data_IF_519262603435
#
_entry.id   IF_519262603435
#
_cell.length_a   1.000
_cell.length_b   1.000
_cell.length_c   1.000
_cell.angle_alpha   90.00
_cell.angle_beta   90.00
_cell.angle_gamma   90.00
#
_symmetry.space_group_name_H-M   'P 1'
#
loop_
_entity.id
_entity.type
_entity.pdbx_description
1 polymer ?
#
# COMPACT_ATOMS: atom_id res chain seq x y z
N UNK A 1 -3.76 -3.62 -5.49
CA UNK A 1 -3.26 -2.91 -4.16
C UNK A 1 -4.39 -2.28 -3.33
N UNK A 2 -5.37 -1.60 -4.45
CA UNK A 2 -6.40 -1.04 -3.50
C UNK A 2 -7.68 -2.60 -3.45
N UNK A 3 -8.31 -2.35 -1.95
CA UNK A 3 -9.40 -2.82 -2.21
C UNK A 3 -10.45 -2.38 -3.53
N UNK A 4 -11.12 -3.37 -3.67
CA UNK A 4 -11.72 -3.53 -5.04
C UNK A 4 -13.09 -3.77 -4.47
N UNK A 5 -14.50 -2.54 -5.06
CA UNK A 5 -15.46 -2.05 -5.08
C UNK A 5 -16.52 -3.60 -5.12
N UNK A 6 -17.50 -4.09 -4.51
CA UNK A 6 -17.47 -5.23 -4.71
C UNK A 6 -18.95 -5.35 -5.47
N UNK A 7 -19.85 -4.38 -5.45
CA UNK A 7 -20.81 -4.25 -5.96
C UNK A 7 -21.12 -3.08 -6.67
N UNK A 8 -22.07 -3.09 -8.08
CA UNK A 8 -21.96 -2.61 -9.17
C UNK A 8 -22.52 -0.95 -9.04
N UNK A 9 -23.61 -1.10 -8.08
CA UNK A 9 -24.58 0.30 -7.49
C UNK A 9 -23.16 0.65 -6.71
N UNK A 10 -22.24 0.96 -6.04
CA UNK A 10 -21.25 1.14 -5.25
C UNK A 10 -20.08 1.91 -6.19
N UNK A 11 -20.04 1.43 -7.76
CA UNK A 11 -19.88 2.16 -8.76
C UNK A 11 -20.19 3.38 -9.74
N UNK A 12 -21.45 2.94 -10.12
CA UNK A 12 -22.05 4.42 -10.41
C UNK A 12 -22.34 5.64 -10.39
N UNK A 13 -22.29 5.72 -9.03
CA UNK A 13 -22.37 7.03 -8.63
C UNK A 13 -20.96 7.24 -7.27
N UNK A 14 -19.97 6.81 -8.01
CA UNK A 14 -18.54 6.69 -6.68
C UNK A 14 -18.37 7.92 -6.95
N UNK A 15 -17.82 8.86 -6.11
CA UNK A 15 -17.49 10.01 -5.95
C UNK A 15 -15.75 9.65 -4.88
N UNK A 16 -15.20 10.27 -5.41
CA UNK A 16 -13.59 10.00 -4.93
C UNK A 16 -13.29 10.97 -3.94
N UNK A 17 -13.30 10.79 -2.49
CA UNK A 17 -12.50 11.59 -1.64
C UNK A 17 -10.97 11.98 -1.62
N UNK A 18 -10.56 11.34 -2.46
CA UNK A 18 -8.96 11.51 -2.86
C UNK A 18 -8.96 10.68 -4.28
N UNK A 19 -8.26 11.90 -5.28
CA UNK A 19 -7.87 11.78 -6.57
C UNK A 19 -6.25 11.57 -6.71
N UNK A 20 -5.86 10.55 -7.28
CA UNK A 20 -4.54 10.39 -7.06
C UNK A 20 -4.28 10.23 -9.11
N UNK A 21 -3.41 11.15 -9.28
CA UNK A 21 -3.68 11.63 -10.98
C UNK A 21 -1.74 10.96 -11.08
N UNK A 22 -1.54 9.96 -11.86
CA UNK A 22 -0.77 9.26 -12.03
C UNK A 22 0.12 9.85 -13.45
N UNK A 23 0.72 11.12 -13.75
CA UNK A 23 1.42 11.96 -14.58
C UNK A 23 2.78 11.32 -15.34
N UNK A 24 3.16 10.13 -14.78
CA UNK A 24 4.59 9.64 -14.95
C UNK A 24 5.46 9.99 -16.34
N UNK A 25 4.65 10.12 -17.21
CA UNK A 25 5.08 10.67 -18.61
C UNK A 25 6.19 12.23 -18.30
N UNK A 26 5.28 12.81 -17.16
CA UNK A 26 5.04 14.43 -17.44
C UNK A 26 5.98 14.55 -16.24
N UNK A 27 7.41 15.40 -16.77
CA UNK A 27 8.06 16.21 -15.90
C UNK A 27 8.16 17.87 -15.61
N UNK A 28 8.83 17.86 -14.31
CA UNK A 28 8.93 19.79 -14.13
C UNK A 28 9.53 19.94 -14.94
N UNK A 29 10.13 20.60 -15.61
CA UNK A 29 10.96 21.01 -16.59
C UNK A 29 11.74 22.25 -15.83
N UNK A 30 10.64 22.91 -15.14
CA UNK A 30 11.28 24.51 -14.38
C UNK A 30 11.10 23.79 -13.15
N UNK A 31 12.00 22.56 -12.46
CA UNK A 31 11.74 22.28 -11.35
C UNK A 31 12.67 23.58 -10.59
N UNK A 32 13.87 24.08 -10.74
CA UNK A 32 14.85 24.66 -10.12
C UNK A 32 14.17 25.77 -9.78
N UNK A 33 13.40 26.39 -10.47
CA UNK A 33 12.51 27.98 -10.53
C UNK A 33 11.53 27.61 -9.71
N UNK A 34 10.91 26.74 -9.43
CA UNK A 34 9.85 26.38 -8.46
C UNK A 34 10.36 26.14 -7.03
N UNK A 35 11.56 25.84 -6.81
CA UNK A 35 12.81 25.60 -5.49
C UNK A 35 12.91 23.70 -5.55
N UNK A 36 12.17 22.91 -7.00
CA UNK A 36 12.72 21.79 -6.82
C UNK A 36 14.05 21.55 -6.84
N UNK A 37 14.88 20.33 -6.10
CA UNK A 37 16.11 19.67 -6.78
C UNK A 37 16.13 18.67 -8.05
N UNK A 38 14.79 18.41 -8.54
CA UNK A 38 14.88 17.07 -9.15
C UNK A 38 13.61 17.45 -9.86
N UNK A 39 13.45 16.74 -11.24
CA UNK A 39 11.95 17.37 -12.41
C UNK A 39 11.37 16.33 -12.15
N UNK A 40 11.51 15.15 -10.93
CA UNK A 40 10.46 13.76 -10.53
C UNK A 40 9.61 14.99 -9.75
N UNK A 41 8.22 14.69 -9.52
CA UNK A 41 7.57 15.32 -8.27
C UNK A 41 6.30 14.38 -7.48
N UNK A 42 6.54 14.22 -6.63
CA UNK A 42 4.74 12.98 -5.98
C UNK A 42 4.48 14.51 -4.78
N UNK A 43 3.63 15.21 -5.61
CA UNK A 43 2.91 16.50 -4.67
C UNK A 43 1.40 15.59 -4.10
N UNK A 44 1.23 16.61 -3.33
CA UNK A 44 -0.13 15.81 -2.51
C UNK A 44 -1.02 17.31 -2.36
N UNK A 45 -1.88 17.70 -2.32
CA UNK A 45 -2.76 19.04 -1.92
C UNK A 45 -3.40 18.55 -1.10
N UNK A 46 -4.07 18.47 0.19
CA UNK A 46 -4.89 18.32 0.85
C UNK A 46 -5.94 18.59 0.51
N UNK A 47 -6.23 19.90 1.22
CA UNK A 47 -7.44 21.33 1.06
C UNK A 47 -7.96 20.61 -0.68
N UNK A 48 -7.47 19.78 -1.70
CA UNK A 48 -7.93 19.70 -3.27
C UNK A 48 -8.42 18.35 -3.52
N UNK A 49 -8.24 17.56 -2.68
CA UNK A 49 -8.22 16.38 -2.33
C UNK A 49 -7.92 15.63 -3.34
N UNK A 50 -6.02 16.22 -3.90
CA UNK A 50 -5.61 15.73 -4.66
C UNK A 50 -3.98 15.31 -4.99
N UNK A 51 -3.20 13.87 -5.19
CA UNK A 51 -1.97 13.80 -5.63
C UNK A 51 -1.72 13.62 -7.26
N UNK A 52 -0.54 14.53 -7.37
CA UNK A 52 0.09 14.23 -8.49
C UNK A 52 1.48 13.77 -8.45
N UNK A 53 1.70 12.55 -9.08
CA UNK A 53 2.83 11.73 -9.63
C UNK A 53 3.30 12.06 -11.28
N UNK A 54 4.35 12.47 -11.02
CA UNK A 54 5.26 13.04 -12.67
C UNK A 54 6.67 12.35 -12.48
N UNK A 55 6.83 12.18 -13.40
CA UNK A 55 8.92 11.56 -13.97
C UNK A 55 9.06 10.29 -13.23
N UNK A 56 8.25 9.69 -11.98
CA UNK A 56 8.56 8.64 -11.50
C UNK A 56 7.40 7.36 -12.26
N UNK A 57 7.67 5.99 -13.02
CA UNK A 57 7.12 4.66 -13.17
C UNK A 57 7.51 3.97 -12.02
N UNK A 58 7.61 4.47 -10.37
CA UNK A 58 7.59 3.24 -9.76
C UNK A 58 6.36 3.06 -9.20
N UNK A 59 5.99 1.82 -9.21
CA UNK A 59 4.04 1.64 -8.73
C UNK A 59 3.87 1.84 -6.98
N UNK A 60 5.05 2.05 -6.14
CA UNK A 60 4.68 1.87 -4.90
C UNK A 60 4.38 3.43 -4.97
N UNK A 61 4.64 4.51 -5.40
CA UNK A 61 4.10 6.12 -5.28
C UNK A 61 2.39 6.08 -5.26
N UNK A 62 2.01 5.55 -6.04
CA UNK A 62 0.59 5.51 -6.34
C UNK A 62 0.13 4.91 -4.82
N UNK A 63 1.03 3.98 -3.92
CA UNK A 63 0.11 2.98 -2.64
C UNK A 63 0.45 3.74 -1.67
N UNK A 64 1.93 4.43 -1.54
CA UNK A 64 2.74 4.74 -0.25
C UNK A 64 2.02 6.68 0.12
N UNK A 65 1.56 6.64 -1.60
CA UNK A 65 0.82 8.36 -1.73
C UNK A 65 -0.34 7.90 -0.43
N UNK A 66 -1.24 7.39 -1.32
CA UNK A 66 -2.68 7.06 -0.11
C UNK A 66 -2.19 6.60 1.37
N UNK A 67 -1.57 5.73 1.60
CA UNK A 67 -0.77 5.25 2.76
C UNK A 67 -0.70 6.75 3.72
N UNK A 68 0.20 8.18 2.89
CA UNK A 68 0.48 9.10 3.78
C UNK A 68 -0.75 9.82 4.31
N UNK A 69 -1.57 9.90 3.20
CA UNK A 69 -3.12 10.50 3.16
C UNK A 69 -3.49 9.79 4.82
N UNK A 70 -3.53 8.35 4.79
CA UNK A 70 -4.62 7.56 5.82
C UNK A 70 -3.98 8.10 7.37
N UNK A 71 -2.82 8.09 6.94
CA UNK A 71 -1.90 8.64 8.08
C UNK A 71 -1.97 9.86 8.43
N UNK A 72 -2.16 10.72 7.91
CA UNK A 72 -2.32 12.05 8.01
C UNK A 72 -4.22 12.34 8.90
N UNK A 73 -4.92 11.46 8.52
CA UNK A 73 -6.81 11.58 8.56
C UNK A 73 -7.01 10.74 9.52
N UNK A 74 -6.31 9.56 9.95
CA UNK A 74 -6.35 8.89 10.52
C UNK A 74 -6.80 8.49 11.85
N UNK A 75 -5.61 9.43 12.60
CA UNK A 75 -5.20 10.22 13.70
C UNK A 75 -5.94 10.73 14.05
N UNK A 76 -6.56 11.64 13.48
CA UNK A 76 -7.35 13.33 13.77
C UNK A 76 -8.80 12.17 13.86
N UNK A 77 -8.92 11.20 13.33
CA UNK A 77 -10.41 10.31 14.03
C UNK A 77 -10.26 9.66 15.04
N UNK A 78 -8.93 9.19 15.61
CA UNK A 78 -8.93 8.43 16.98
C UNK A 78 -8.44 6.94 16.53
N UNK A 79 -7.97 6.89 15.24
CA UNK A 79 -7.49 5.49 14.08
C UNK A 79 -5.89 5.44 14.00
N UNK A 80 -5.74 4.60 14.78
CA UNK A 80 -4.14 4.15 14.88
C UNK A 80 -3.43 4.06 13.48
N UNK A 81 -3.25 4.33 12.39
CA UNK A 81 -2.82 4.08 11.34
C UNK A 81 -1.07 3.45 11.71
N UNK A 82 -1.12 2.38 10.93
CA UNK A 82 0.54 1.72 11.18
C UNK A 82 0.54 0.92 9.81
N UNK A 83 2.56 1.62 9.91
CA UNK A 83 3.01 0.63 8.68
C UNK A 83 3.51 -1.05 8.86
N UNK A 84 2.45 -1.76 9.50
CA UNK A 84 3.18 -3.04 9.79
C UNK A 84 2.43 -4.23 9.44
N UNK A 85 2.88 -5.61 9.23
CA UNK A 85 2.19 -6.10 8.84
C UNK A 85 1.53 -6.68 10.19
N UNK A 86 0.26 -7.95 9.52
CA UNK A 86 -0.48 -8.20 10.80
C UNK A 86 -1.67 -9.42 9.96
N UNK A 87 -1.11 -10.70 10.86
CA UNK A 87 -2.35 -11.82 10.86
C UNK A 87 -2.97 -12.27 11.97
N UNK A 88 -3.49 -13.14 11.70
CA UNK A 88 -4.59 -13.89 13.12
C UNK A 88 -4.05 -15.26 13.21
N UNK A 89 -4.10 -15.56 14.39
CA UNK A 89 -4.10 -17.14 15.06
C UNK A 89 -5.33 -17.85 14.90
N UNK A 90 -5.13 -19.28 14.97
CA UNK A 90 -6.82 -20.44 15.02
C UNK A 90 -7.39 -19.50 16.03
N UNK A 91 -7.29 -18.99 17.11
CA UNK A 91 -7.59 -19.19 18.93
C UNK A 91 -8.28 -16.92 18.29
N UNK A 92 -7.83 -16.54 17.65
CA UNK A 92 -8.30 -15.12 17.41
C UNK A 92 -7.57 -13.97 17.77
N UNK A 93 -6.12 -14.46 18.05
CA UNK A 93 -5.53 -13.65 18.66
C UNK A 93 -4.85 -13.25 17.43
N UNK A 94 -4.43 -11.91 17.46
CA UNK A 94 -3.90 -11.18 16.46
C UNK A 94 -2.61 -10.60 16.75
N UNK A 95 -1.27 -10.33 15.85
CA UNK A 95 -0.03 -10.04 16.25
C UNK A 95 -0.05 -8.90 15.17
N UNK A 96 0.79 -8.26 15.24
CA UNK A 96 1.13 -7.20 14.26
C UNK A 96 2.57 -7.03 14.33
N UNK A 97 3.28 -6.44 13.16
CA UNK A 97 4.68 -6.64 12.99
C UNK A 97 5.02 -5.51 12.49
N UNK A 98 5.75 -4.32 13.13
CA UNK A 98 6.44 -3.04 12.72
C UNK A 98 7.90 -3.77 11.96
N UNK A 99 8.29 -3.01 10.91
CA UNK A 99 9.18 -2.95 10.30
C UNK A 99 9.48 -2.04 8.84
N UNK A 100 10.52 -1.88 8.55
CA UNK A 100 10.97 -0.99 7.31
C UNK A 100 11.04 -2.06 6.37
N UNK A 101 10.87 -1.83 4.89
CA UNK A 101 10.53 -2.46 3.46
C UNK A 101 12.00 -3.51 3.85
N UNK A 102 11.79 -4.83 3.34
CA UNK A 102 12.95 -5.73 3.81
C UNK A 102 12.98 -6.43 5.15
N UNK A 103 12.96 -5.98 6.08
CA UNK A 103 13.08 -6.44 7.78
C UNK A 103 12.30 -7.65 7.82
N UNK A 104 11.82 -8.28 7.38
CA UNK A 104 11.31 -9.51 7.60
C UNK A 104 9.80 -9.41 7.44
N UNK A 105 9.11 -8.37 7.82
CA UNK A 105 7.70 -8.29 7.65
C UNK A 105 6.85 -9.30 6.89
N UNK A 106 7.23 -9.44 5.56
CA UNK A 106 6.05 -10.21 4.73
C UNK A 106 6.71 -11.76 5.17
N UNK A 107 7.76 -12.20 5.51
CA UNK A 107 8.18 -13.26 5.41
C UNK A 107 7.60 -13.93 6.79
N UNK A 108 7.66 -13.46 7.49
CA UNK A 108 6.78 -13.29 9.12
C UNK A 108 5.05 -14.05 8.58
N UNK A 109 4.87 -12.84 7.69
CA UNK A 109 3.29 -13.31 8.05
C UNK A 109 3.15 -14.64 7.35
N UNK A 110 3.83 -15.40 6.63
CA UNK A 110 3.73 -16.40 5.68
C UNK A 110 3.58 -17.73 6.66
N UNK A 111 3.16 -17.66 8.06
CA UNK A 111 3.34 -18.41 8.72
C UNK A 111 1.78 -19.62 8.50
N UNK A 112 2.10 -20.81 8.04
CA UNK A 112 1.12 -21.92 7.74
C UNK A 112 0.07 -21.93 8.40
N UNK A 113 0.37 -21.46 9.82
CA UNK A 113 -0.60 -21.82 10.73
C UNK A 113 -1.68 -20.69 11.19
N UNK A 114 -0.97 -19.62 10.64
CA UNK A 114 -1.66 -18.28 10.75
C UNK A 114 -3.00 -17.31 9.83
N UNK A 115 -3.79 -17.01 9.92
CA UNK A 115 -4.56 -16.08 8.49
C UNK A 115 -4.02 -14.90 8.49
N UNK A 116 -3.53 -14.48 7.24
CA UNK A 116 -3.24 -13.31 6.51
C UNK A 116 -4.31 -12.37 6.94
N UNK A 117 -4.02 -11.08 7.76
CA UNK A 117 -4.73 -10.04 7.68
C UNK A 117 -4.47 -9.24 6.33
N UNK A 118 -2.93 -8.69 6.66
CA UNK A 118 -2.19 -8.00 5.37
C UNK A 118 -0.54 -7.87 5.60
N UNK A 119 -0.20 -7.51 4.63
CA UNK A 119 1.08 -7.50 4.42
C UNK A 119 2.01 -5.80 4.95
N UNK A 120 1.35 -5.12 4.89
CA UNK A 120 2.60 -3.78 4.77
C UNK A 120 1.33 -2.66 5.86
N UNK A 121 0.18 -2.23 5.60
CA UNK A 121 -0.25 -1.29 5.75
C UNK A 121 -1.93 -1.26 6.69
N UNK A 122 -2.11 -0.82 7.88
CA UNK A 122 -2.84 -1.43 8.64
C UNK A 122 -3.43 -0.54 9.52
N UNK A 123 -4.74 -0.55 10.09
CA UNK A 123 -5.50 0.36 10.86
C UNK A 123 -5.68 0.20 12.52
N UNK A 124 -5.91 0.38 13.06
CA UNK A 124 -6.00 -0.02 14.55
C UNK A 124 -7.30 0.50 15.08
N UNK A 125 -8.21 0.71 15.29
CA UNK A 125 -9.72 1.05 15.73
C UNK A 125 -10.09 0.23 16.67
N UNK A 126 -11.55 0.63 17.43
CA UNK A 126 -12.09 0.36 18.65
C UNK A 126 -11.93 -1.48 18.48
N UNK A 127 -12.77 -1.86 17.50
CA UNK A 127 -13.18 -3.06 16.81
C UNK A 127 -11.91 -3.88 16.60
N UNK A 128 -10.83 -3.66 16.25
CA UNK A 128 -9.92 -4.10 15.76
C UNK A 128 -8.66 -3.63 15.19
N UNK A 129 -8.44 -4.32 14.16
CA UNK A 129 -7.42 -4.55 13.23
C UNK A 129 -7.96 -4.59 12.05
N UNK A 130 -7.63 -3.52 11.05
CA UNK A 130 -7.83 -3.79 9.60
C UNK A 130 -6.99 -3.27 8.58
N UNK A 131 -7.06 -4.09 7.53
CA UNK A 131 -6.06 -4.19 6.38
C UNK A 131 -6.75 -2.83 5.09
N UNK A 132 -5.92 -2.01 4.93
CA UNK A 132 -6.31 -0.79 3.91
C UNK A 132 -6.16 -1.60 2.24
N UNK A 133 -5.46 -2.55 2.53
CA UNK A 133 -4.53 -3.26 1.07
C UNK A 133 -5.80 -4.15 0.94
N UNK A 134 -5.91 -4.04 -0.84
CA UNK A 134 -6.39 -5.29 -1.38
C UNK A 134 -5.58 -6.47 -2.09
N UNK A 135 -4.31 -6.33 -1.41
CA UNK A 135 -3.55 -7.23 -2.06
C UNK A 135 -1.89 -7.15 -1.38
N UNK A 136 -0.93 -7.64 -1.88
CA UNK A 136 0.37 -7.16 -1.41
C UNK A 136 1.37 -7.03 -2.64
N UNK A 137 2.32 -6.07 -2.18
CA UNK A 137 3.37 -5.74 -3.01
C UNK A 137 4.38 -6.06 -2.30
N UNK A 138 5.09 -7.45 -2.31
CA UNK A 138 6.03 -8.02 -1.97
C UNK A 138 7.53 -8.23 -2.45
N UNK A 139 8.39 -7.97 -1.69
CA UNK A 139 10.08 -8.43 -3.13
C UNK A 139 10.26 -9.51 -3.24
N UNK A 140 11.19 -9.77 -4.32
CA UNK A 140 10.93 -10.87 -5.21
C UNK A 140 12.62 -11.19 -5.02
N UNK A 141 13.49 -10.70 -4.84
CA UNK A 141 14.75 -10.83 -4.83
C UNK A 141 14.94 -11.94 -3.42
N UNK A 142 15.84 -12.73 -4.07
CA UNK A 142 16.32 -14.12 -3.52
C UNK A 142 14.89 -15.20 -3.09
N UNK A 143 13.61 -14.86 -3.74
CA UNK A 143 12.53 -15.49 -3.50
C UNK A 143 12.86 -16.79 -4.30
N UNK A 144 12.32 -17.85 -3.27
CA UNK A 144 12.41 -19.15 -3.69
C UNK A 144 10.98 -20.20 -3.61
N UNK A 145 10.84 -20.86 -3.94
CA UNK A 145 9.65 -21.67 -3.91
C UNK A 145 9.42 -22.65 -2.60
N UNK A 146 10.97 -23.04 -2.23
CA UNK A 146 11.23 -24.00 -1.44
C UNK A 146 11.27 -23.05 0.12
N UNK A 147 11.63 -21.74 0.25
CA UNK A 147 12.07 -20.85 1.63
C UNK A 147 10.61 -19.70 1.75
N UNK A 148 9.61 -19.54 0.66
CA UNK A 148 8.46 -18.51 0.35
C UNK A 148 7.41 -19.04 -0.31
N UNK A 149 6.85 -20.41 -0.24
CA UNK A 149 5.96 -21.39 -1.21
C UNK A 149 5.11 -20.34 -1.34
N UNK A 150 4.24 -19.71 -0.52
CA UNK A 150 2.86 -18.68 -0.54
C UNK A 150 2.86 -17.67 -1.28
N UNK A 151 4.28 -16.82 -1.39
CA UNK A 151 4.28 -16.21 -2.08
C UNK A 151 4.79 -16.77 -3.73
N UNK A 152 5.92 -17.61 -3.64
CA UNK A 152 6.15 -18.32 -5.19
C UNK A 152 4.56 -18.43 -6.01
N UNK A 153 3.87 -19.05 -5.21
CA UNK A 153 2.46 -19.44 -5.61
C UNK A 153 1.49 -18.49 -6.24
N UNK A 154 1.61 -17.20 -5.03
CA UNK A 154 0.88 -16.22 -5.73
C UNK A 154 1.05 -15.49 -7.13
N UNK A 155 2.41 -15.88 -7.54
CA UNK A 155 2.81 -15.67 -8.71
C UNK A 155 2.18 -16.32 -10.13
N UNK A 156 1.07 -15.70 -10.29
CA UNK A 156 0.27 -16.55 -11.33
C UNK A 156 0.07 -15.12 -12.13
N UNK A 157 -0.86 -15.45 -13.35
CA UNK A 157 -2.00 -14.86 -13.82
C UNK A 157 -2.35 -14.15 -12.76
N UNK A 158 -2.82 -12.69 -13.48
CA UNK A 158 -3.18 -11.80 -13.12
C UNK A 158 -2.36 -10.54 -11.47
N UNK A 159 -0.66 -11.54 -11.40
CA UNK A 159 0.05 -11.01 -10.83
C UNK A 159 1.20 -9.63 -11.96
N UNK A 160 1.15 -8.72 -10.97
CA UNK A 160 2.33 -8.16 -11.89
C UNK A 160 3.67 -7.87 -11.20
N UNK A 161 4.49 -8.53 -11.74
CA UNK A 161 6.25 -8.55 -11.90
C UNK A 161 6.12 -7.23 -11.89
N UNK A 162 7.45 -6.44 -11.27
CA UNK A 162 7.99 -4.96 -11.46
C UNK A 162 9.54 -5.40 -11.28
N UNK A 163 10.16 -5.03 -12.29
CA UNK A 163 12.23 -5.23 -12.27
C UNK A 163 12.67 -6.19 -11.97
N UNK A 164 12.41 -7.43 -11.77
CA UNK A 164 12.52 -8.69 -11.14
C UNK A 164 13.65 -9.39 -11.91
#
# INVERSE_FOLDING_TARGET
MFLRPQAKEKIADFKPDFTTVNAYKVTNKNCKKHGFKLEVCVAFNIEKDVAVIGGTWYGGEMKKGIFSMMTYWLPLDGIMAMHCSANKGTNGDTAVFFGLSGTGKTTLLADPHQYLIGGDEHGWEDEGILNFEGGCYAKTISLSAENEPDIYNAIKRDALLENT
#
